data_IF_745683570332
#
_entry.id   IF_745683570332
#
_cell.length_a   1.000
_cell.length_b   1.000
_cell.length_c   1.000
_cell.angle_alpha   90.00
_cell.angle_beta   90.00
_cell.angle_gamma   90.00
#
_symmetry.space_group_name_H-M   'P 1'
#
loop_
_entity.id
_entity.type
_entity.pdbx_description
1 polymer ?
#
# COMPACT_ATOMS: atom_id res chain seq x y z
N UNK A 1 18.97 42.20 2.91
CA UNK A 1 19.17 41.28 1.73
C UNK A 1 19.61 40.10 1.95
N UNK A 2 20.62 39.57 3.01
CA UNK A 2 20.80 38.70 3.12
C UNK A 2 19.79 37.31 3.78
N UNK A 3 18.80 37.78 4.62
CA UNK A 3 17.78 36.76 5.12
C UNK A 3 16.67 36.49 3.72
N UNK A 4 16.81 37.25 2.74
CA UNK A 4 15.85 37.09 1.97
C UNK A 4 16.18 36.12 1.04
N UNK A 5 17.60 36.05 0.67
CA UNK A 5 18.78 34.92 -0.23
C UNK A 5 18.92 33.56 0.49
N UNK A 6 18.35 33.44 1.89
CA UNK A 6 18.88 32.29 2.25
C UNK A 6 17.14 31.64 2.57
N UNK A 7 16.02 32.47 2.68
CA UNK A 7 14.69 32.17 2.03
C UNK A 7 14.46 31.38 1.07
N UNK A 8 15.07 32.07 -0.10
CA UNK A 8 14.74 32.28 -1.34
C UNK A 8 15.38 30.57 -1.53
N UNK A 9 17.11 30.08 -1.05
CA UNK A 9 17.32 29.20 -1.64
C UNK A 9 17.75 27.93 -0.80
N UNK A 10 16.56 27.85 0.89
CA UNK A 10 15.79 26.78 1.46
C UNK A 10 14.73 26.78 0.71
N UNK A 11 13.64 27.46 0.12
CA UNK A 11 12.23 27.35 -0.27
C UNK A 11 13.13 26.28 -1.89
N UNK A 12 14.51 26.44 -2.37
CA UNK A 12 14.68 26.07 -3.83
C UNK A 12 15.03 24.36 -3.30
N UNK A 13 15.67 24.71 -2.74
CA UNK A 13 15.84 23.08 -1.89
C UNK A 13 15.08 22.42 -1.86
N UNK A 14 13.42 23.15 -0.99
CA UNK A 14 12.82 22.08 -0.46
C UNK A 14 12.06 21.59 -1.64
N UNK A 15 11.67 22.79 -2.70
CA UNK A 15 11.00 22.13 -3.69
C UNK A 15 11.76 21.37 -4.69
N UNK A 16 13.32 21.55 -4.83
CA UNK A 16 13.88 20.46 -5.17
C UNK A 16 13.98 19.23 -4.44
N UNK A 17 13.75 19.34 -3.46
CA UNK A 17 14.28 17.58 -2.88
C UNK A 17 12.81 17.16 -2.41
N UNK A 18 11.40 17.84 -2.78
CA UNK A 18 9.95 17.15 -2.64
C UNK A 18 9.83 16.68 -4.18
N UNK A 19 10.38 17.44 -5.53
CA UNK A 19 9.78 17.18 -6.71
C UNK A 19 10.93 15.95 -6.65
N UNK A 20 11.88 15.73 -6.46
CA UNK A 20 13.09 14.28 -6.39
C UNK A 20 11.94 12.90 -6.00
N UNK A 21 11.60 13.36 -4.57
CA UNK A 21 10.45 12.47 -4.06
C UNK A 21 9.65 11.82 -4.48
N UNK A 22 8.62 12.49 -5.13
CA UNK A 22 7.42 12.43 -6.06
C UNK A 22 8.11 11.66 -7.16
N UNK A 23 8.85 12.48 -7.32
CA UNK A 23 9.27 11.35 -9.42
C UNK A 23 10.06 9.85 -8.84
N UNK A 24 10.46 9.71 -7.54
CA UNK A 24 10.90 8.12 -7.01
C UNK A 24 9.62 7.78 -6.66
N UNK A 25 8.59 8.06 -6.22
CA UNK A 25 6.97 7.67 -5.96
C UNK A 25 6.62 7.08 -7.37
N UNK A 26 6.96 7.80 -8.14
CA UNK A 26 6.07 7.61 -9.12
C UNK A 26 6.50 6.32 -9.89
N UNK A 27 8.17 6.28 -10.10
CA UNK A 27 8.98 5.34 -10.86
C UNK A 27 8.62 3.94 -9.79
N UNK A 28 8.61 4.11 -8.87
CA UNK A 28 8.04 2.36 -7.60
C UNK A 28 6.95 2.53 -8.05
N UNK A 29 5.56 3.43 -8.42
CA UNK A 29 4.28 3.06 -8.75
C UNK A 29 4.48 2.27 -9.97
N UNK A 30 4.85 3.29 -10.94
CA UNK A 30 4.94 2.18 -12.61
C UNK A 30 6.02 0.99 -12.16
N UNK A 31 6.50 0.83 -11.61
CA UNK A 31 7.78 -0.26 -11.52
C UNK A 31 6.96 -1.93 -11.38
N UNK A 32 6.23 -1.77 -9.91
CA UNK A 32 5.37 -2.73 -8.87
C UNK A 32 3.83 -2.48 -9.86
N UNK A 33 3.39 -1.81 -10.46
CA UNK A 33 2.31 -1.58 -11.97
C UNK A 33 2.47 -2.18 -12.57
N UNK A 34 3.70 -2.35 -13.32
CA UNK A 34 4.32 -3.28 -14.62
C UNK A 34 4.75 -5.14 -13.99
N UNK A 35 5.09 -5.01 -13.27
CA UNK A 35 6.31 -5.93 -12.42
C UNK A 35 5.59 -5.97 -11.34
N UNK A 36 4.17 -6.47 -10.87
CA UNK A 36 3.84 -6.82 -9.81
C UNK A 36 4.37 -7.84 -8.75
N UNK A 37 4.89 -7.92 -7.78
CA UNK A 37 5.04 -9.13 -6.54
C UNK A 37 4.39 -10.43 -6.26
N UNK A 38 4.76 -11.06 -6.09
CA UNK A 38 3.39 -12.09 -5.68
C UNK A 38 2.11 -12.04 -6.55
N UNK A 39 2.55 -11.88 -7.87
CA UNK A 39 1.35 -12.08 -8.70
C UNK A 39 0.92 -13.53 -8.70
N UNK A 40 -0.16 -14.09 -8.84
CA UNK A 40 -1.39 -15.21 -9.22
C UNK A 40 -1.44 -15.89 -8.14
N UNK A 41 -2.09 -16.85 -8.77
CA UNK A 41 -2.80 -17.83 -7.89
C UNK A 41 -2.02 -18.02 -6.19
N UNK A 42 -2.36 -18.58 -5.23
CA UNK A 42 -1.44 -19.28 -4.25
C UNK A 42 -1.92 -20.61 -4.25
N UNK A 43 -1.00 -21.74 -4.11
CA UNK A 43 -1.71 -22.86 -3.73
C UNK A 43 -1.79 -23.00 -2.13
N UNK A 44 -3.09 -23.99 -1.76
CA UNK A 44 -3.05 -24.09 -0.49
C UNK A 44 -2.85 -23.09 0.42
N UNK A 45 -3.69 -22.44 -0.09
CA UNK A 45 -4.43 -20.50 0.38
C UNK A 45 -5.06 -21.30 1.58
N UNK A 46 -5.10 -20.71 3.35
CA UNK A 46 -6.55 -21.02 4.49
C UNK A 46 -7.82 -20.01 3.95
N UNK A 47 -7.31 -18.22 3.04
CA UNK A 47 -8.30 -17.31 3.30
C UNK A 47 -8.19 -16.90 2.19
N UNK A 48 -9.38 -16.64 1.53
CA UNK A 48 -9.19 -15.67 0.15
C UNK A 48 -10.38 -14.29 0.21
N UNK A 49 -10.37 -13.41 -0.32
CA UNK A 49 -11.51 -12.44 -0.60
C UNK A 49 -11.14 -11.72 -2.27
N UNK A 50 -12.28 -11.31 -2.63
CA UNK A 50 -11.86 -10.40 -3.52
C UNK A 50 -12.72 -8.73 -2.97
N UNK A 51 -12.00 -8.21 -4.07
CA UNK A 51 -12.09 -6.30 -3.93
C UNK A 51 -12.71 -6.08 -5.28
N UNK A 52 -13.18 -5.40 -5.60
CA UNK A 52 -13.56 -4.53 -6.50
C UNK A 52 -13.56 -2.79 -6.16
N UNK A 53 -13.51 -1.89 -7.28
CA UNK A 53 -14.01 -0.51 -7.37
C UNK A 53 -14.11 -0.41 -8.69
N UNK A 54 -15.61 -0.02 -8.81
CA UNK A 54 -15.95 -0.07 -10.08
C UNK A 54 -16.09 1.32 -10.70
N UNK A 55 -15.70 2.53 -9.87
CA UNK A 55 -15.35 3.43 -10.90
C UNK A 55 -14.21 3.70 -11.83
N UNK A 56 -13.62 2.61 -11.40
CA UNK A 56 -12.07 2.84 -12.40
C UNK A 56 -12.02 1.30 -12.62
N UNK A 57 -13.52 0.62 -12.75
CA UNK A 57 -13.36 -1.32 -13.08
C UNK A 57 -11.99 -1.98 -12.52
N UNK A 58 -11.73 -1.73 -11.13
CA UNK A 58 -10.56 -2.35 -10.95
C UNK A 58 -11.25 -3.81 -10.05
N UNK A 59 -10.77 -4.98 -10.09
CA UNK A 59 -10.92 -6.36 -9.34
C UNK A 59 -9.62 -7.52 -9.12
N UNK A 60 -9.62 -7.08 -8.04
CA UNK A 60 -8.74 -8.20 -7.38
C UNK A 60 -9.29 -9.11 -6.62
N UNK A 61 -8.34 -10.32 -6.48
CA UNK A 61 -8.05 -11.46 -5.63
C UNK A 61 -7.17 -11.98 -4.80
N UNK A 62 -7.36 -11.79 -3.86
CA UNK A 62 -6.34 -12.06 -2.72
C UNK A 62 -6.68 -13.30 -2.32
N UNK A 63 -5.41 -13.86 -2.11
CA UNK A 63 -4.88 -15.17 -1.94
C UNK A 63 -4.07 -15.52 -0.48
N UNK A 64 -4.44 -15.78 0.63
CA UNK A 64 -3.73 -15.88 2.10
C UNK A 64 -3.40 -17.34 2.61
N UNK A 65 -2.17 -17.62 3.11
CA UNK A 65 -2.03 -18.35 3.73
C UNK A 65 -1.75 -18.28 5.47
N UNK A 66 -2.35 -18.43 6.21
CA UNK A 66 -2.31 -18.11 7.60
C UNK A 66 -1.42 -19.48 8.65
N UNK A 67 -0.52 -19.08 9.12
CA UNK A 67 0.00 -20.21 9.84
C UNK A 67 -0.83 -20.87 11.26
N UNK A 68 -0.40 -21.53 11.87
CA UNK A 68 -0.80 -21.93 13.63
C UNK A 68 -0.58 -20.93 14.32
N UNK A 69 0.29 -19.90 14.34
CA UNK A 69 0.48 -18.42 14.97
C UNK A 69 0.02 -17.51 14.18
N UNK A 70 -1.05 -17.40 13.71
CA UNK A 70 -1.75 -16.53 13.69
C UNK A 70 -0.82 -15.88 12.62
N UNK A 71 0.08 -16.08 11.90
CA UNK A 71 0.76 -15.22 11.25
C UNK A 71 0.70 -15.45 9.74
N UNK A 72 0.68 -14.50 8.82
CA UNK A 72 0.79 -14.63 7.15
C UNK A 72 2.22 -15.49 6.81
N UNK A 73 2.10 -16.57 6.83
CA UNK A 73 2.92 -17.61 5.33
C UNK A 73 3.32 -17.02 4.33
N UNK A 74 2.02 -16.93 3.61
CA UNK A 74 2.43 -16.08 2.42
C UNK A 74 1.13 -15.35 1.64
N UNK A 75 1.69 -15.06 0.65
CA UNK A 75 -0.07 -14.02 0.29
C UNK A 75 0.78 -13.76 -1.53
N UNK A 76 -0.35 -14.30 -2.03
CA UNK A 76 -0.62 -13.59 -3.66
C UNK A 76 -1.77 -13.11 -3.57
N UNK A 77 -1.93 -12.67 -5.13
CA UNK A 77 -3.34 -11.78 -5.57
C UNK A 77 -3.71 -11.66 -7.12
N UNK A 78 -4.58 -11.68 -7.72
CA UNK A 78 -4.70 -11.64 -8.94
C UNK A 78 -5.24 -10.18 -9.20
N UNK A 79 -5.22 -9.72 -9.97
CA UNK A 79 -5.81 -8.04 -10.00
C UNK A 79 -5.68 -7.48 -11.90
N UNK A 80 -7.12 -7.08 -11.88
CA UNK A 80 -7.12 -6.13 -13.19
C UNK A 80 -7.21 -4.53 -12.96
N UNK A 81 -6.96 -3.82 -13.42
CA UNK A 81 -7.65 -2.39 -13.12
C UNK A 81 -6.45 -1.03 -13.46
N UNK A 82 -6.29 -0.14 -12.62
CA UNK A 82 -5.73 0.78 -12.87
C UNK A 82 -4.09 0.28 -12.17
N UNK A 83 -2.65 1.38 -12.13
CA UNK A 83 -1.35 0.84 -11.67
C UNK A 83 -1.60 1.21 -10.72
N UNK A 84 -2.43 2.41 -10.20
CA UNK A 84 -2.34 2.35 -8.42
C UNK A 84 -2.84 1.56 -8.01
N UNK A 85 -3.76 0.48 -8.04
CA UNK A 85 -4.45 -0.64 -8.01
C UNK A 85 -3.67 -1.70 -7.54
N UNK A 86 -2.77 -2.66 -8.82
CA UNK A 86 -1.68 -3.13 -8.87
C UNK A 86 -0.43 -3.15 -7.99
N UNK A 87 -0.16 -1.79 -7.97
CA UNK A 87 0.67 -0.97 -7.34
C UNK A 87 0.54 -1.30 -6.02
N UNK A 88 -0.35 -0.94 -5.13
CA UNK A 88 -0.86 -0.88 -4.11
C UNK A 88 -0.51 -2.15 -3.45
N UNK A 89 -1.21 -3.44 -4.38
CA UNK A 89 -1.50 -4.76 -3.96
C UNK A 89 -0.42 -5.34 -4.04
N UNK A 90 0.65 -5.12 -4.72
CA UNK A 90 2.06 -5.62 -5.30
C UNK A 90 2.97 -5.33 -4.09
N UNK A 91 3.00 -4.27 -3.44
CA UNK A 91 3.35 -3.54 -2.00
C UNK A 91 2.63 -3.96 -0.72
N UNK A 92 1.50 -4.15 -0.99
CA UNK A 92 0.83 -4.62 0.23
C UNK A 92 1.24 -6.15 0.42
N UNK A 93 1.36 -7.02 -0.27
CA UNK A 93 1.84 -8.50 -0.55
C UNK A 93 3.23 -8.34 -0.56
N UNK A 94 4.05 -7.57 -0.13
CA UNK A 94 5.30 -7.75 0.51
C UNK A 94 5.25 -7.50 1.70
N UNK A 95 4.39 -6.37 2.21
CA UNK A 95 4.68 -6.25 3.66
C UNK A 95 4.17 -6.88 4.30
N UNK A 96 3.26 -7.60 4.07
CA UNK A 96 2.14 -8.21 5.00
C UNK A 96 2.75 -9.52 5.17
N UNK A 97 3.44 -10.28 4.07
CA UNK A 97 4.12 -11.59 4.32
C UNK A 97 5.44 -11.74 5.70
N UNK A 98 5.07 -12.90 6.48
CA UNK A 98 5.59 -12.95 7.69
C UNK A 98 4.81 -11.55 9.04
N UNK A 99 4.21 -11.07 8.82
CA UNK A 99 3.73 -10.13 9.96
C UNK A 99 2.10 -10.90 10.43
N UNK A 100 2.13 -11.07 12.04
CA UNK A 100 0.26 -11.36 12.25
C UNK A 100 -0.25 -10.43 11.86
N UNK A 101 -1.78 -11.58 12.27
CA UNK A 101 -2.74 -10.59 11.96
C UNK A 101 -2.71 -9.43 12.29
N UNK A 102 -2.64 -9.36 13.79
CA UNK A 102 -2.57 -8.25 14.41
C UNK A 102 -1.78 -6.77 14.19
N UNK A 103 -0.75 -7.01 13.66
CA UNK A 103 0.27 -6.35 12.51
C UNK A 103 -0.14 -5.40 11.55
N UNK A 104 -0.63 -6.85 11.00
CA UNK A 104 -1.48 -6.07 9.11
C UNK A 104 -2.65 -5.56 9.96
N UNK A 105 -3.52 -5.70 11.03
CA UNK A 105 -4.21 -4.54 11.20
C UNK A 105 -4.14 -3.52 11.75
N UNK A 106 -3.13 -3.40 12.35
CA UNK A 106 -2.16 -1.94 12.43
C UNK A 106 -2.07 -1.14 11.34
N UNK A 107 -1.12 -1.61 10.45
CA UNK A 107 -0.37 -1.69 9.40
C UNK A 107 -1.65 -1.25 8.39
N UNK A 108 -2.43 -1.25 8.08
CA UNK A 108 -4.11 -1.34 7.39
C UNK A 108 -4.49 0.09 8.05
N UNK A 109 -4.54 0.15 9.38
CA UNK A 109 -5.03 1.35 9.64
C UNK A 109 -3.90 2.67 9.68
N UNK A 110 -2.75 2.56 9.98
CA UNK A 110 -1.95 3.21 9.51
C UNK A 110 -2.19 4.03 7.95
N UNK A 111 -2.12 2.72 7.28
CA UNK A 111 -1.78 2.99 5.63
C UNK A 111 -3.74 4.08 5.49
N UNK A 112 -4.32 3.76 5.90
CA UNK A 112 -5.97 4.01 5.65
C UNK A 112 -5.53 5.71 5.83
N UNK A 113 -5.52 5.80 7.07
CA UNK A 113 -4.57 7.11 7.58
C UNK A 113 -3.98 7.97 6.29
N UNK A 114 -2.71 7.47 5.93
CA UNK A 114 -2.11 7.84 4.85
C UNK A 114 -2.35 8.65 3.96
N UNK A 115 -3.44 7.53 3.25
CA UNK A 115 -4.35 7.57 1.97
C UNK A 115 -5.36 8.80 1.77
N UNK A 116 -5.90 8.84 3.51
CA UNK A 116 -7.22 10.18 3.82
C UNK A 116 -6.13 11.35 3.61
N UNK A 117 -5.09 11.88 4.06
CA UNK A 117 -4.21 12.62 4.14
C UNK A 117 -4.48 12.79 6.16
N UNK A 118 -4.86 11.69 7.08
CA UNK A 118 -5.33 12.13 8.21
C UNK A 118 -3.39 11.69 9.02
N UNK A 119 -3.21 12.66 9.99
CA UNK A 119 -2.41 12.56 10.70
C UNK A 119 -1.95 11.26 11.18
N UNK A 120 -0.65 11.01 11.25
CA UNK A 120 -0.02 9.61 11.62
C UNK A 120 0.49 9.74 12.74
N UNK A 121 0.49 8.87 13.63
CA UNK A 121 1.22 9.10 14.83
C UNK A 121 2.37 8.17 15.03
N UNK A 122 3.05 8.55 15.38
CA UNK A 122 4.62 7.27 15.47
C UNK A 122 4.21 6.08 16.12
N UNK A 123 4.60 4.92 14.84
CA UNK A 123 4.53 3.50 15.28
C UNK A 123 4.71 3.17 15.67
N UNK A 124 5.32 1.64 16.36
CA UNK A 124 6.15 0.31 16.51
C UNK A 124 6.38 -0.59 14.91
N UNK A 125 5.95 0.43 13.82
CA UNK A 125 5.98 -0.83 12.91
C UNK A 125 7.69 -0.37 12.26
N UNK A 126 8.37 -1.46 11.11
CA UNK A 126 9.25 -1.19 10.63
C UNK A 126 9.47 -0.25 9.98
N UNK A 127 10.53 0.56 9.79
CA UNK A 127 11.05 1.60 9.62
C UNK A 127 10.78 1.59 7.56
N UNK A 128 11.47 0.53 7.39
CA UNK A 128 11.52 0.01 5.88
C UNK A 128 9.59 -0.46 5.60
N UNK A 129 8.95 -0.88 6.71
CA UNK A 129 7.65 -0.86 5.53
C UNK A 129 6.49 0.41 5.55
N UNK A 130 7.21 1.29 6.95
CA UNK A 130 6.56 2.43 6.54
C UNK A 130 7.08 3.56 5.43
N UNK A 131 8.13 3.10 5.03
CA UNK A 131 8.76 3.90 3.80
C UNK A 131 8.42 3.74 2.26
N UNK A 132 7.56 1.85 2.33
CA UNK A 132 7.12 1.53 1.71
C UNK A 132 5.58 2.14 1.18
N UNK A 133 4.95 1.77 2.43
CA UNK A 133 3.29 2.62 2.12
C UNK A 133 3.83 4.06 1.93
N UNK A 134 4.31 5.01 1.76
CA UNK A 134 4.76 5.88 1.77
C UNK A 134 4.57 6.80 0.29
N UNK A 135 5.20 5.65 -0.36
CA UNK A 135 4.71 5.62 -1.43
C UNK A 135 3.41 5.93 -2.18
N UNK A 136 2.59 5.44 -1.86
CA UNK A 136 1.44 5.88 -1.85
C UNK A 136 0.71 7.14 -1.67
N UNK A 137 1.46 8.18 -0.23
CA UNK A 137 1.30 8.82 0.10
C UNK A 137 0.50 9.87 -0.73
N UNK A 138 0.49 10.43 -2.27
CA UNK A 138 0.12 11.29 -3.27
C UNK A 138 -1.24 10.95 -3.77
N UNK A 139 -1.65 9.80 -3.02
CA UNK A 139 -3.29 9.73 -3.66
C UNK A 139 -4.27 10.42 -2.57
N UNK A 140 -3.75 10.38 -1.49
CA UNK A 140 -4.43 11.84 -0.87
C UNK A 140 -5.07 12.98 -1.63
N UNK A 141 -4.66 13.59 -2.57
CA UNK A 141 -4.82 14.66 -3.36
C UNK A 141 -5.90 13.81 -4.42
N UNK A 142 -6.05 12.93 -4.53
CA UNK A 142 -7.10 12.76 -5.73
C UNK A 142 -8.09 11.60 -5.02
N UNK A 143 -9.10 12.23 -4.55
CA UNK A 143 -10.33 11.26 -3.94
C UNK A 143 -10.34 9.93 -4.44
N UNK A 144 -10.62 10.38 -5.75
CA UNK A 144 -11.02 9.07 -5.93
C UNK A 144 -10.20 7.56 -6.64
N UNK A 145 -9.08 7.98 -6.26
CA UNK A 145 -7.95 7.05 -6.14
C UNK A 145 -7.73 6.40 -4.96
N UNK A 146 -8.33 6.83 -4.17
CA UNK A 146 -7.56 6.60 -2.80
C UNK A 146 -8.17 5.37 -2.59
N UNK A 147 -9.95 4.71 -3.02
CA UNK A 147 -10.29 3.54 -3.08
C UNK A 147 -9.43 2.74 -3.79
N UNK A 148 -8.65 2.78 -4.83
CA UNK A 148 -7.71 1.88 -5.78
C UNK A 148 -7.00 1.58 -4.99
N UNK A 149 -6.20 2.74 -4.10
CA UNK A 149 -4.99 2.44 -3.14
C UNK A 149 -5.06 1.10 -2.09
N UNK A 150 -6.57 1.32 -1.45
CA UNK A 150 -7.11 0.82 -0.25
C UNK A 150 -7.57 -0.52 -0.42
N UNK A 151 -7.80 -0.29 -1.64
CA UNK A 151 -8.75 -2.06 -2.30
C UNK A 151 -8.11 -3.52 -2.04
N UNK A 152 -7.26 -3.96 -1.78
CA UNK A 152 -6.09 -4.55 -1.67
C UNK A 152 -6.08 -4.92 -0.15
N UNK A 153 -6.05 -3.93 0.58
CA UNK A 153 -6.02 -3.57 2.13
C UNK A 153 -7.05 -3.93 2.68
N UNK A 154 -7.89 -3.66 2.16
CA UNK A 154 -9.51 -4.11 2.21
C UNK A 154 -9.71 -5.41 2.08
N UNK A 155 -9.38 -6.08 0.82
CA UNK A 155 -9.91 -7.30 0.80
C UNK A 155 -8.82 -8.79 1.68
N UNK A 156 -7.53 -8.24 2.25
CA UNK A 156 -6.78 -8.67 2.94
C UNK A 156 -6.59 -8.76 4.39
N UNK A 157 -7.53 -7.47 4.43
CA UNK A 157 -8.62 -7.53 6.41
C UNK A 157 -9.87 -8.71 5.66
N UNK A 158 -10.16 -8.73 4.94
CA UNK A 158 -11.83 -9.12 5.25
C UNK A 158 -11.49 -10.87 4.71
N UNK A 159 -10.23 -11.33 4.09
CA UNK A 159 -9.72 -12.68 3.94
C UNK A 159 -9.34 -12.97 5.14
N UNK A 160 -8.72 -12.38 6.50
CA UNK A 160 -7.88 -12.93 7.52
C UNK A 160 -8.97 -12.61 8.21
N UNK A 161 -9.93 -12.06 8.76
CA UNK A 161 -11.24 -11.84 9.17
C UNK A 161 -12.54 -12.54 8.89
N UNK A 162 -12.37 -13.15 7.61
CA UNK A 162 -13.46 -14.67 7.22
C UNK A 162 -13.14 -15.80 7.92
N UNK A 163 -13.70 -16.76 8.41
CA UNK A 163 -13.76 -18.26 8.97
C UNK A 163 -13.33 -18.55 7.17
N UNK A 164 -12.04 -19.71 7.92
CA UNK A 164 -11.15 -20.89 6.92
C UNK A 164 -12.55 -21.31 5.78
N UNK A 165 -12.00 -20.85 4.88
CA UNK A 165 -12.36 -21.56 3.61
C UNK A 165 -12.43 -23.01 3.13
#
# INVERSE_FOLDING_TARGET
VLHKAVDVALALVLILMFGDLRELYQEVILDHGKNPRNFGTLENYSHTAEGSNPMCGDQLTVYVKVDEDNKIEDVSFEAKGCAISIASASIMSEIVKGKTIDEVDSLFSYFHKLCTGEETQQTNHVEEDIEKLKVMSGVNQFPSRIKCATMSWHAVDSAIKSENA
#
